data_IF_751505397158
#
_entry.id   IF_751505397158
#
_cell.length_a   1.000
_cell.length_b   1.000
_cell.length_c   1.000
_cell.angle_alpha   90.00
_cell.angle_beta   90.00
_cell.angle_gamma   90.00
#
_symmetry.space_group_name_H-M   'P 1'
#
loop_
_entity.id
_entity.type
_entity.pdbx_description
1 polymer ?
#
# COMPACT_ATOMS: atom_id res chain seq x y z
N UNK A 1 8.16 -22.90 -8.99
CA UNK A 1 7.19 -23.78 -10.22
C UNK A 1 6.98 -22.81 -11.29
N UNK A 2 7.06 -23.64 -13.12
CA UNK A 2 7.09 -22.85 -13.64
C UNK A 2 6.40 -22.35 -14.63
N UNK A 3 6.43 -21.12 -15.54
CA UNK A 3 5.46 -20.35 -16.24
C UNK A 3 4.03 -21.34 -17.05
N UNK A 4 4.26 -22.83 -17.40
CA UNK A 4 3.53 -23.62 -17.78
C UNK A 4 2.39 -23.88 -16.22
N UNK A 5 2.98 -24.05 -14.95
CA UNK A 5 1.69 -24.37 -14.10
C UNK A 5 0.72 -23.43 -13.55
N UNK A 6 1.21 -21.78 -13.62
CA UNK A 6 0.30 -20.91 -13.51
C UNK A 6 -1.02 -20.08 -14.65
N UNK A 7 -0.14 -20.25 -15.99
CA UNK A 7 -0.31 -19.88 -17.49
C UNK A 7 -1.75 -19.70 -17.28
N UNK A 8 -2.89 -20.49 -16.79
CA UNK A 8 -4.45 -20.41 -16.80
C UNK A 8 -5.15 -19.26 -16.16
N UNK A 9 -4.44 -19.13 -14.64
CA UNK A 9 -4.98 -18.85 -13.43
C UNK A 9 -5.51 -17.34 -13.40
N UNK A 10 -6.35 -17.21 -13.24
CA UNK A 10 -7.38 -15.88 -13.00
C UNK A 10 -6.25 -15.15 -12.22
N UNK A 11 -5.39 -13.94 -12.49
CA UNK A 11 -5.38 -13.35 -11.56
C UNK A 11 -5.48 -11.46 -11.33
N UNK A 12 -5.87 -10.93 -10.53
CA UNK A 12 -6.13 -9.23 -10.21
C UNK A 12 -4.69 -8.79 -10.29
N UNK A 13 -4.69 -7.74 -11.35
CA UNK A 13 -3.60 -6.81 -11.59
C UNK A 13 -3.94 -5.21 -11.49
N UNK A 14 -2.86 -4.76 -10.92
CA UNK A 14 -3.42 -2.89 -10.89
C UNK A 14 -2.49 -3.11 -12.10
N UNK A 15 -3.06 -1.91 -12.52
CA UNK A 15 -2.30 -1.26 -14.12
C UNK A 15 -2.44 0.59 -13.89
N UNK A 16 -1.16 1.14 -14.00
CA UNK A 16 -1.03 2.31 -14.01
C UNK A 16 -0.51 2.74 -15.33
N UNK A 17 -0.86 4.02 -15.86
CA UNK A 17 0.28 4.49 -17.02
C UNK A 17 1.88 4.96 -16.83
N UNK A 18 2.31 4.89 -15.27
CA UNK A 18 3.89 5.97 -15.37
C UNK A 18 4.34 4.50 -13.79
N UNK A 19 2.97 3.18 -13.38
CA UNK A 19 3.95 2.75 -12.14
C UNK A 19 3.33 2.96 -10.81
N UNK A 20 2.80 4.62 -10.93
CA UNK A 20 2.39 4.98 -9.24
C UNK A 20 1.02 4.57 -9.40
N UNK A 21 0.74 3.05 -8.18
CA UNK A 21 -0.72 3.11 -7.30
C UNK A 21 -0.60 3.62 -6.34
N UNK A 22 -2.10 4.38 -6.23
CA UNK A 22 -2.39 4.80 -4.66
C UNK A 22 -1.22 6.18 -4.18
N UNK A 23 -1.57 7.24 -5.51
CA UNK A 23 -0.55 8.12 -5.56
C UNK A 23 -1.14 9.35 -5.62
N UNK A 24 -1.00 10.29 -5.86
CA UNK A 24 -1.03 12.23 -5.92
C UNK A 24 -1.07 12.00 -7.52
N UNK A 25 -2.14 12.07 -8.37
CA UNK A 25 -1.75 12.88 -9.66
C UNK A 25 -2.81 14.03 -9.79
N UNK A 26 -2.21 14.65 -10.96
CA UNK A 26 -3.14 15.92 -10.92
C UNK A 26 -4.39 15.71 -12.50
N UNK A 27 -5.49 16.20 -12.62
CA UNK A 27 -5.96 16.17 -13.66
C UNK A 27 -6.17 17.91 -13.99
N UNK A 28 -6.32 18.12 -14.74
CA UNK A 28 -6.21 19.77 -15.34
C UNK A 28 -8.15 19.70 -15.73
N UNK A 29 -9.21 20.57 -15.10
CA UNK A 29 -9.87 20.55 -15.78
C UNK A 29 -10.23 22.21 -15.84
N UNK A 30 -11.01 22.28 -16.99
CA UNK A 30 -11.20 23.85 -17.23
C UNK A 30 -10.18 25.18 -17.09
N UNK A 31 -9.08 24.62 -16.86
CA UNK A 31 -7.55 25.16 -16.73
C UNK A 31 -7.27 25.24 -15.29
N UNK A 32 -7.81 24.40 -14.54
CA UNK A 32 -7.37 24.56 -12.94
C UNK A 32 -7.37 23.07 -12.85
N UNK A 33 -5.91 22.81 -12.52
CA UNK A 33 -5.16 21.57 -11.90
C UNK A 33 -5.71 21.65 -10.42
N UNK A 34 -6.23 20.25 -10.14
CA UNK A 34 -6.92 19.55 -9.32
C UNK A 34 -6.07 18.00 -9.35
N UNK A 35 -6.07 18.02 -7.35
CA UNK A 35 -4.58 16.84 -7.50
C UNK A 35 -6.05 15.84 -6.83
N UNK A 36 -5.66 14.76 -7.32
CA UNK A 36 -6.30 13.23 -6.86
C UNK A 36 -5.28 12.38 -6.28
N UNK A 37 -5.93 11.47 -5.24
CA UNK A 37 -5.78 10.44 -4.59
C UNK A 37 -6.20 9.46 -5.71
N UNK A 38 -5.32 8.67 -6.77
CA UNK A 38 -5.43 8.23 -7.42
C UNK A 38 -5.15 6.71 -7.61
N UNK A 39 -6.19 5.82 -7.28
CA UNK A 39 -6.17 4.03 -7.59
C UNK A 39 -5.82 3.49 -8.83
N UNK A 40 -5.16 2.68 -8.66
CA UNK A 40 -4.57 1.96 -9.55
C UNK A 40 -5.86 1.34 -10.71
N UNK A 41 -6.06 0.89 -11.74
CA UNK A 41 -7.31 0.40 -12.77
C UNK A 41 -6.71 -1.37 -11.88
N UNK A 42 -8.00 -2.04 -11.70
CA UNK A 42 -7.88 -3.18 -11.92
C UNK A 42 -8.16 -4.26 -12.83
N UNK A 43 -7.47 -5.19 -13.32
CA UNK A 43 -7.92 -6.23 -14.39
C UNK A 43 -7.79 -7.02 -13.84
N UNK A 44 -8.65 -8.31 -14.42
CA UNK A 44 -8.59 -9.62 -14.18
C UNK A 44 -8.14 -10.43 -15.33
N UNK A 45 -6.88 -10.80 -15.22
CA UNK A 45 -6.30 -11.58 -16.64
C UNK A 45 -5.77 -12.56 -16.25
N UNK A 46 -5.15 -13.81 -17.21
CA UNK A 46 -4.78 -14.85 -17.32
C UNK A 46 -3.05 -14.54 -16.67
N UNK A 47 -2.48 -15.58 -15.90
CA UNK A 47 -1.08 -14.80 -15.25
C UNK A 47 0.06 -15.22 -16.31
N UNK A 48 -0.60 -15.70 -17.89
CA UNK A 48 0.17 -16.27 -18.58
C UNK A 48 0.46 -14.87 -19.56
N UNK A 49 -0.74 -14.35 -19.07
CA UNK A 49 -0.56 -12.50 -20.26
C UNK A 49 0.15 -11.74 -19.16
N UNK A 50 -0.23 -11.72 -18.01
CA UNK A 50 0.54 -10.74 -17.19
C UNK A 50 1.98 -10.91 -17.13
N UNK A 51 2.22 -12.03 -17.38
CA UNK A 51 3.86 -12.55 -17.70
C UNK A 51 4.51 -12.26 -19.17
N UNK A 52 3.80 -12.27 -19.92
CA UNK A 52 3.74 -11.34 -21.03
C UNK A 52 4.06 -10.25 -21.59
N UNK A 53 3.26 -9.45 -20.64
CA UNK A 53 2.99 -8.34 -19.96
C UNK A 53 4.33 -7.65 -19.85
N UNK A 54 5.24 -8.39 -18.51
CA UNK A 54 6.41 -8.06 -17.88
C UNK A 54 7.32 -7.93 -19.17
N UNK A 55 7.41 -9.19 -20.01
CA UNK A 55 8.48 -9.20 -20.74
C UNK A 55 8.08 -8.00 -22.07
N UNK A 56 7.04 -7.83 -22.67
CA UNK A 56 6.82 -7.14 -23.99
C UNK A 56 6.15 -5.78 -23.64
N UNK A 57 6.85 -4.87 -23.27
CA UNK A 57 6.30 -3.62 -22.53
C UNK A 57 5.78 -2.48 -24.21
N UNK A 58 6.11 -3.01 -25.21
CA UNK A 58 5.40 -2.04 -26.61
C UNK A 58 4.51 -2.81 -26.35
N UNK A 59 3.91 -4.34 -26.29
CA UNK A 59 2.35 -5.24 -26.87
C UNK A 59 1.61 -4.40 -25.61
N UNK A 60 2.05 -4.34 -24.38
CA UNK A 60 1.25 -4.10 -23.45
C UNK A 60 1.43 -2.52 -22.83
N UNK A 61 0.92 -1.29 -23.43
CA UNK A 61 0.92 -0.18 -22.46
C UNK A 61 0.46 -0.40 -21.56
N UNK A 62 1.13 0.46 -20.46
CA UNK A 62 0.96 0.67 -18.98
C UNK A 62 2.09 -0.49 -17.90
N UNK A 63 2.22 0.14 -16.65
CA UNK A 63 2.78 -0.53 -15.55
C UNK A 63 1.90 -2.11 -14.88
N UNK A 64 2.22 -2.82 -15.01
CA UNK A 64 1.73 -4.19 -14.34
C UNK A 64 2.22 -4.57 -13.10
N UNK A 65 1.60 -4.78 -12.09
CA UNK A 65 1.99 -5.29 -10.87
C UNK A 65 0.37 -5.77 -10.11
N UNK A 66 1.05 -7.26 -9.81
CA UNK A 66 0.03 -7.78 -8.73
C UNK A 66 0.41 -7.63 -7.31
N UNK A 67 -0.25 -6.76 -6.57
CA UNK A 67 -0.33 -6.08 -5.42
C UNK A 67 -1.10 -6.11 -4.69
N UNK A 68 -2.36 -7.12 -5.31
CA UNK A 68 -3.51 -7.00 -4.04
C UNK A 68 -3.34 -7.40 -2.86
N UNK A 69 -3.18 -6.86 -1.54
CA UNK A 69 -3.17 -6.95 0.04
C UNK A 69 -3.97 -7.20 0.67
N UNK A 70 -4.84 -9.08 0.36
CA UNK A 70 -5.90 -9.25 1.47
C UNK A 70 -5.62 -10.88 0.73
N UNK A 71 -4.29 -11.09 1.42
CA UNK A 71 -4.01 -12.70 1.24
C UNK A 71 -4.36 -13.09 -0.22
N UNK A 72 -3.61 -12.40 -1.37
CA UNK A 72 -3.86 -12.55 -2.54
C UNK A 72 -2.93 -14.71 -2.55
N UNK A 73 -2.05 -14.65 -1.77
CA UNK A 73 -0.88 -15.93 -2.09
C UNK A 73 -2.15 -16.96 -1.60
N UNK A 74 -2.52 -17.10 -0.66
CA UNK A 74 -3.45 -18.22 -0.29
C UNK A 74 -4.99 -18.29 -1.20
N UNK A 75 -5.37 -17.25 -1.26
CA UNK A 75 -6.62 -16.86 -1.98
C UNK A 75 -6.30 -17.04 -3.64
N UNK A 76 -5.71 -16.34 -4.34
CA UNK A 76 -5.70 -16.34 -5.73
C UNK A 76 -4.25 -17.54 -6.12
N UNK A 77 -3.55 -17.90 -5.29
CA UNK A 77 -2.46 -18.76 -5.67
C UNK A 77 -2.26 -19.81 -4.77
N UNK A 78 -3.51 -20.92 -4.58
CA UNK A 78 -3.05 -21.91 -3.68
C UNK A 78 -2.61 -22.88 -4.00
N UNK A 79 -1.64 -22.92 -5.32
CA UNK A 79 -1.14 -23.80 -5.78
C UNK A 79 0.75 -23.32 -5.11
N UNK A 80 0.63 -22.30 -5.45
CA UNK A 80 2.00 -21.08 -4.72
C UNK A 80 2.04 -21.82 -3.24
N UNK A 81 1.41 -21.68 -2.62
CA UNK A 81 1.31 -22.00 -1.22
C UNK A 81 2.41 -23.53 -0.87
N UNK A 82 2.69 -24.32 -1.84
CA UNK A 82 3.74 -26.00 -1.77
C UNK A 82 4.63 -24.99 -1.67
N UNK A 83 5.46 -23.78 -2.07
CA UNK A 83 6.36 -23.71 -2.42
C UNK A 83 6.79 -22.33 -1.43
N UNK A 84 5.82 -22.04 -0.25
CA UNK A 84 6.08 -21.12 0.26
C UNK A 84 5.30 -21.38 1.72
N UNK A 85 5.95 -20.97 2.87
CA UNK A 85 5.54 -21.54 3.67
C UNK A 85 3.92 -20.63 4.76
N UNK A 86 2.88 -21.00 5.03
CA UNK A 86 1.88 -20.32 5.20
C UNK A 86 1.80 -19.39 6.28
N UNK A 87 3.15 -19.41 7.43
CA UNK A 87 3.12 -18.59 8.47
C UNK A 87 5.01 -18.50 8.45
N UNK A 88 5.73 -17.82 9.40
CA UNK A 88 6.93 -17.82 9.90
C UNK A 88 6.87 -18.34 11.03
N UNK A 89 7.19 -19.82 11.46
CA UNK A 89 7.01 -20.29 12.76
C UNK A 89 7.56 -19.41 13.94
N UNK A 90 8.67 -18.49 13.91
CA UNK A 90 9.50 -17.70 15.04
C UNK A 90 8.73 -16.48 14.87
N UNK A 91 7.95 -15.87 13.55
CA UNK A 91 7.86 -15.01 14.25
C UNK A 91 6.06 -14.79 14.90
N UNK A 92 5.63 -15.74 14.47
CA UNK A 92 4.01 -16.34 15.22
C UNK A 92 4.25 -16.48 16.36
N UNK A 93 5.47 -17.10 16.90
CA UNK A 93 5.52 -17.34 18.40
C UNK A 93 5.92 -16.69 19.31
N UNK A 94 6.93 -15.33 18.25
CA UNK A 94 7.03 -13.87 18.81
C UNK A 94 6.53 -13.10 18.93
N UNK A 95 5.29 -12.60 17.93
CA UNK A 95 4.05 -12.10 17.62
C UNK A 95 2.39 -12.91 18.79
N UNK A 96 2.78 -13.78 19.48
CA UNK A 96 1.65 -14.68 19.93
C UNK A 96 0.42 -15.01 18.98
N UNK A 97 0.65 -14.49 17.58
CA UNK A 97 -0.37 -14.61 16.52
C UNK A 97 -0.02 -15.18 15.38
N UNK A 98 -1.45 -15.86 14.29
CA UNK A 98 -0.53 -16.67 13.18
C UNK A 98 -0.96 -14.49 12.41
N UNK A 99 -0.29 -14.88 10.97
CA UNK A 99 -0.11 -13.71 9.97
C UNK A 99 -2.12 -13.51 9.50
N UNK A 100 -2.65 -12.47 10.13
CA UNK A 100 -3.71 -12.05 9.29
C UNK A 100 -3.97 -12.56 7.60
N UNK A 101 -2.82 -11.85 7.06
CA UNK A 101 -2.56 -12.16 5.54
C UNK A 101 -1.18 -12.63 4.59
N UNK A 102 -1.51 -13.07 4.09
CA UNK A 102 0.21 -13.56 3.41
C UNK A 102 -0.19 -12.96 2.04
N UNK A 103 0.87 -12.49 1.58
CA UNK A 103 0.42 -11.51 0.10
C UNK A 103 1.54 -11.59 -0.72
N UNK A 104 1.73 -12.62 -2.05
CA UNK A 104 2.39 -12.28 -3.17
C UNK A 104 2.65 -11.13 -3.93
N UNK A 105 3.70 -10.59 -4.20
CA UNK A 105 4.20 -9.26 -4.95
C UNK A 105 5.12 -9.81 -6.33
N UNK A 106 4.41 -9.06 -7.59
CA UNK A 106 5.31 -9.67 -9.01
C UNK A 106 5.09 -8.38 -10.09
N UNK A 107 5.82 -7.58 -10.36
CA UNK A 107 5.82 -7.07 -10.99
C UNK A 107 6.95 -6.03 -11.59
N UNK A 108 6.86 -5.22 -12.55
CA UNK A 108 7.58 -4.31 -13.05
C UNK A 108 8.72 -3.49 -12.52
N UNK A 109 9.38 -2.72 -12.88
CA UNK A 109 10.40 -2.47 -12.11
C UNK A 109 9.90 -0.89 -12.19
N UNK A 110 9.18 -0.51 -13.04
CA UNK A 110 8.14 0.86 -13.02
C UNK A 110 7.49 0.78 -11.75
N UNK A 111 6.85 -0.43 -11.51
CA UNK A 111 5.94 0.16 -10.65
C UNK A 111 6.55 0.15 -9.21
N UNK A 112 5.53 1.38 -8.53
CA UNK A 112 5.99 1.57 -7.22
C UNK A 112 4.93 2.23 -6.25
N UNK A 113 4.89 1.41 -5.18
CA UNK A 113 3.34 1.28 -4.42
C UNK A 113 3.60 1.77 -3.10
N UNK A 114 2.19 2.43 -2.89
CA UNK A 114 1.96 2.57 -1.09
C UNK A 114 0.69 1.59 -1.14
N UNK A 115 0.55 1.45 0.30
CA UNK A 115 -1.20 0.74 0.33
C UNK A 115 -2.21 1.63 1.09
N UNK A 116 -3.27 1.49 0.95
CA UNK A 116 -4.51 1.88 2.41
C UNK A 116 -4.89 0.56 3.13
N UNK A 117 -3.98 0.57 4.36
CA UNK A 117 -4.86 -0.26 4.91
C UNK A 117 -6.72 -0.07 5.49
N UNK A 118 -7.34 -0.89 5.36
CA UNK A 118 -8.67 -0.25 5.40
C UNK A 118 -8.82 -1.19 6.89
N UNK A 119 -9.11 -0.04 8.13
CA UNK A 119 -9.07 -0.65 9.50
C UNK A 119 -10.63 -1.18 10.08
N UNK A 120 -10.53 -2.60 10.59
CA UNK A 120 -11.64 -2.93 11.32
C UNK A 120 -11.39 -2.57 12.96
N UNK A 121 -12.54 -2.38 13.64
CA UNK A 121 -12.60 -1.50 14.92
C UNK A 121 -13.20 -2.87 16.06
N UNK A 122 -11.91 -3.92 15.96
CA UNK A 122 -12.32 -4.25 17.39
C UNK A 122 -11.19 -5.06 18.12
N UNK A 123 -10.11 -3.87 18.89
CA UNK A 123 -9.26 -4.44 19.86
C UNK A 123 -9.81 -5.65 21.05
N UNK A 124 -9.06 -6.85 21.29
CA UNK A 124 -8.84 -7.69 22.37
C UNK A 124 -7.61 -7.63 23.03
N UNK A 125 -6.84 -7.16 24.18
CA UNK A 125 -6.05 -7.41 24.82
C UNK A 125 -5.30 -8.43 25.13
N UNK A 126 -4.06 -8.78 24.90
CA UNK A 126 -3.50 -9.85 25.80
C UNK A 126 -1.88 -9.31 25.92
N UNK A 127 -1.26 -8.84 27.19
CA UNK A 127 -0.21 -8.81 27.33
C UNK A 127 1.41 -9.75 27.11
N UNK A 128 2.38 -9.35 26.56
CA UNK A 128 3.67 -9.78 26.44
C UNK A 128 4.70 -9.63 26.95
N UNK A 129 5.96 -9.97 26.97
CA UNK A 129 7.35 -9.89 27.70
C UNK A 129 8.13 -9.27 26.90
N UNK A 130 9.31 -8.38 27.15
CA UNK A 130 10.73 -8.33 26.12
C UNK A 130 11.13 -9.93 25.73
N UNK A 131 11.71 -9.55 24.52
CA UNK A 131 12.88 -10.80 24.22
C UNK A 131 13.86 -10.37 22.99
N UNK A 132 14.76 -10.65 23.70
CA UNK A 132 16.09 -10.68 22.82
C UNK A 132 16.28 -10.86 21.39
N UNK A 133 17.35 -10.35 20.67
CA UNK A 133 17.65 -10.84 19.32
C UNK A 133 18.29 -11.72 18.81
N UNK A 134 17.90 -13.01 18.31
CA UNK A 134 18.39 -14.59 17.91
C UNK A 134 18.62 -13.97 16.21
N UNK A 135 19.36 -14.44 16.19
CA UNK A 135 19.32 -14.65 14.38
C UNK A 135 18.65 -16.20 13.73
N UNK A 136 17.31 -16.13 13.16
CA UNK A 136 16.87 -17.01 12.68
C UNK A 136 16.91 -17.80 11.49
N UNK A 137 17.06 -18.69 11.68
CA UNK A 137 17.25 -20.26 10.20
C UNK A 137 16.45 -19.86 9.33
N UNK A 138 17.11 -20.52 8.44
CA UNK A 138 16.43 -20.68 6.64
C UNK A 138 15.46 -20.98 6.72
N UNK A 139 14.35 -20.20 5.93
CA UNK A 139 13.23 -20.14 5.46
C UNK A 139 13.62 -20.37 3.98
N UNK A 140 13.05 -21.76 3.51
CA UNK A 140 13.20 -21.71 2.12
C UNK A 140 12.45 -21.62 1.45
N UNK A 141 12.54 -20.32 0.58
CA UNK A 141 11.99 -19.94 -0.79
C UNK A 141 12.28 -20.77 -1.91
N UNK A 142 11.60 -21.08 -2.98
CA UNK A 142 12.13 -21.21 -4.34
C UNK A 142 11.14 -21.34 -5.27
N UNK A 143 10.51 -19.82 -5.42
CA UNK A 143 9.83 -19.41 -7.04
C UNK A 143 10.48 -18.78 -7.97
N UNK A 144 10.19 -19.43 -8.80
CA UNK A 144 11.21 -19.21 -10.18
C UNK A 144 10.17 -19.07 -11.34
N UNK A 145 9.44 -17.83 -11.80
CA UNK A 145 8.26 -18.06 -12.75
C UNK A 145 8.88 -17.81 -14.01
N UNK A 146 10.52 -17.91 -14.12
CA UNK A 146 10.52 -18.26 -15.71
C UNK A 146 10.72 -16.99 -16.58
N UNK A 147 11.00 -16.13 -15.63
CA UNK A 147 11.11 -14.30 -16.78
C UNK A 147 12.46 -14.26 -17.34
N UNK A 148 12.24 -13.65 -18.16
CA UNK A 148 14.18 -13.20 -18.95
C UNK A 148 13.96 -11.56 -18.89
N UNK A 149 14.51 -11.39 -18.18
CA UNK A 149 14.50 -9.73 -18.61
C UNK A 149 15.06 -8.81 -19.32
N UNK A 150 14.50 -7.67 -20.37
CA UNK A 150 15.01 -6.94 -21.33
C UNK A 150 16.39 -5.84 -20.58
N UNK A 151 16.97 -5.43 -21.68
CA UNK A 151 17.98 -4.45 -21.24
C UNK A 151 17.30 -3.44 -20.89
N UNK A 152 18.39 -2.71 -19.80
CA UNK A 152 18.06 -1.82 -19.11
C UNK A 152 18.19 0.20 -20.32
N UNK A 153 17.17 0.78 -20.67
CA UNK A 153 16.92 1.95 -20.72
C UNK A 153 15.64 2.27 -21.20
N UNK A 154 15.67 3.77 -20.23
CA UNK A 154 14.87 4.81 -20.29
C UNK A 154 13.61 4.39 -19.28
N UNK A 155 13.94 5.22 -18.79
CA UNK A 155 13.11 5.71 -17.04
C UNK A 155 12.35 7.14 -17.84
N UNK A 156 11.04 7.36 -17.83
CA UNK A 156 10.59 8.26 -17.79
C UNK A 156 10.29 9.35 -16.61
N UNK A 157 10.60 10.40 -16.67
CA UNK A 157 11.02 11.38 -15.80
C UNK A 157 9.99 12.73 -15.51
N UNK A 158 9.02 12.16 -15.37
CA UNK A 158 8.16 13.44 -15.88
C UNK A 158 6.46 13.40 -15.27
N UNK A 159 6.01 13.91 -13.40
CA UNK A 159 5.30 13.69 -12.62
C UNK A 159 5.08 12.92 -12.12
N UNK A 160 5.55 12.94 -10.67
CA UNK A 160 4.39 12.38 -9.91
C UNK A 160 4.74 12.28 -8.04
N UNK A 161 3.90 12.85 -7.35
CA UNK A 161 4.22 13.37 -5.87
C UNK A 161 3.42 11.71 -4.93
N UNK A 162 3.57 11.78 -3.74
CA UNK A 162 4.08 10.40 -2.98
C UNK A 162 3.35 9.09 -2.76
N UNK A 163 4.16 7.87 -2.35
CA UNK A 163 3.80 6.75 -2.32
C UNK A 163 4.42 6.18 -0.82
N UNK A 164 4.31 7.00 -0.06
CA UNK A 164 4.75 6.83 1.52
C UNK A 164 3.41 6.53 2.18
N UNK A 165 3.63 5.35 2.95
CA UNK A 165 2.30 5.45 3.60
C UNK A 165 2.93 4.07 5.02
N UNK A 166 1.93 4.30 6.10
CA UNK A 166 2.15 3.47 7.07
C UNK A 166 1.23 2.35 7.04
N UNK A 167 1.26 0.98 7.74
CA UNK A 167 0.50 0.09 8.25
C UNK A 167 0.72 -0.03 9.56
N UNK A 168 -0.78 -0.39 10.06
CA UNK A 168 -0.88 -1.41 11.34
C UNK A 168 -0.78 -2.53 11.70
N UNK A 169 0.03 -2.74 10.63
CA UNK A 169 0.80 -4.40 10.63
C UNK A 169 2.48 -4.44 11.30
N UNK A 170 2.25 -5.83 11.87
CA UNK A 170 4.34 -6.02 12.02
C UNK A 170 4.30 -6.86 10.45
N UNK A 171 5.35 -6.36 9.74
CA UNK A 171 5.01 -7.08 8.40
C UNK A 171 6.93 -7.62 8.20
N UNK A 172 6.43 -9.12 7.99
CA UNK A 172 7.83 -9.83 7.62
C UNK A 172 7.74 -9.78 6.15
N UNK A 173 8.79 -9.10 5.51
CA UNK A 173 9.10 -9.24 3.95
C UNK A 173 10.07 -9.62 3.48
N UNK A 174 9.50 -10.76 2.43
CA UNK A 174 10.79 -11.66 1.76
C UNK A 174 10.69 -11.62 1.04
N UNK A 175 11.86 -11.21 0.30
CA UNK A 175 12.63 -11.59 -1.30
C UNK A 175 12.17 -12.59 -1.80
N UNK A 176 11.94 -13.15 -2.98
CA UNK A 176 12.53 -14.39 -3.49
C UNK A 176 13.28 -14.59 -4.66
N UNK A 177 12.91 -13.59 -5.58
CA UNK A 177 13.62 -13.14 -6.79
C UNK A 177 13.74 -12.03 -6.76
N UNK A 178 15.00 -11.19 -7.55
CA UNK A 178 15.13 -9.64 -7.92
C UNK A 178 15.70 -8.54 -5.99
N UNK A 179 15.29 -7.98 -6.18
CA UNK A 179 15.71 -6.83 -4.72
C UNK A 179 14.29 -6.01 -4.67
N UNK A 180 14.04 -5.30 -3.44
CA UNK A 180 13.33 -4.51 -3.34
C UNK A 180 14.30 -3.35 -2.18
N UNK A 181 14.05 -1.82 -3.21
CA UNK A 181 14.46 -0.66 -1.86
C UNK A 181 13.55 -0.09 -1.36
N UNK A 182 13.73 0.14 -0.34
CA UNK A 182 12.85 0.71 0.52
C UNK A 182 13.63 2.12 1.70
N UNK A 183 12.48 3.05 1.45
CA UNK A 183 12.91 4.29 2.56
C UNK A 183 11.47 4.19 3.56
N UNK A 184 12.05 4.69 4.87
CA UNK A 184 11.83 4.52 5.75
C UNK A 184 11.59 5.67 6.95
N UNK A 185 10.64 6.19 7.40
CA UNK A 185 10.86 6.75 8.29
C UNK A 185 10.45 6.37 9.44
N UNK A 186 10.42 7.25 10.80
CA UNK A 186 9.83 6.28 11.86
C UNK A 186 8.70 6.86 12.51
N UNK A 187 8.04 6.22 13.27
CA UNK A 187 6.76 7.08 13.62
C UNK A 187 6.55 8.47 13.88
N UNK A 188 8.32 8.63 15.14
CA UNK A 188 8.28 9.67 15.90
C UNK A 188 8.51 10.73 14.53
N UNK A 189 9.01 10.67 13.34
CA UNK A 189 9.43 11.48 12.09
C UNK A 189 7.61 12.35 11.54
N UNK A 190 6.62 12.00 12.41
CA UNK A 190 5.09 12.22 12.18
C UNK A 190 4.99 13.68 11.93
N UNK A 191 5.48 14.47 12.78
CA UNK A 191 5.49 16.47 12.93
C UNK A 191 6.47 16.38 11.76
N UNK A 192 7.32 16.16 10.64
CA UNK A 192 8.14 16.53 9.64
C UNK A 192 7.06 16.34 8.40
N UNK A 193 6.32 14.82 8.44
CA UNK A 193 5.97 14.33 7.43
C UNK A 193 4.66 15.18 7.17
N UNK A 194 4.21 15.77 5.54
CA UNK A 194 3.19 16.49 5.42
C UNK A 194 2.21 15.12 5.03
N UNK A 195 0.56 15.74 5.61
CA UNK A 195 -0.44 15.45 5.14
C UNK A 195 -1.58 16.36 4.36
N UNK A 196 -2.10 16.14 3.34
CA UNK A 196 -3.01 16.48 2.92
C UNK A 196 -3.92 15.96 2.53
N UNK A 197 -5.59 16.42 2.43
CA UNK A 197 -6.78 15.80 1.91
C UNK A 197 -6.75 15.79 0.45
N UNK A 198 -7.20 14.93 -0.20
CA UNK A 198 -7.19 14.42 -1.59
C UNK A 198 -8.73 14.20 -1.84
N UNK A 199 -9.39 14.40 -3.04
CA UNK A 199 -10.41 13.75 -3.37
C UNK A 199 -9.96 12.04 -4.25
N UNK A 200 -10.46 11.51 -4.46
CA UNK A 200 -10.26 9.89 -4.59
C UNK A 200 -10.71 9.96 -6.30
N UNK A 201 -9.76 9.39 -6.97
CA UNK A 201 -10.31 8.59 -7.67
C UNK A 201 -9.77 7.45 -8.58
N UNK A 202 -9.73 6.92 -9.98
CA UNK A 202 -8.82 5.57 -10.49
C UNK A 202 -8.46 5.95 -11.77
N UNK A 203 -7.40 5.55 -12.64
CA UNK A 203 -6.68 5.65 -13.61
C UNK A 203 -7.95 4.37 -13.74
N UNK A 204 -8.40 4.72 -15.28
CA UNK A 204 -9.01 3.90 -16.44
C UNK A 204 -8.61 4.09 -17.77
N UNK A 205 -7.87 3.34 -18.44
CA UNK A 205 -7.08 3.23 -19.85
C UNK A 205 -8.65 3.04 -20.58
N UNK A 206 -8.87 3.91 -21.72
CA UNK A 206 -9.92 4.67 -22.39
C UNK A 206 -9.95 4.18 -23.59
N UNK A 207 -8.30 3.89 -24.25
CA UNK A 207 -7.41 3.28 -25.20
C UNK A 207 -6.08 2.76 -25.26
N UNK A 208 -5.19 1.90 -25.70
CA UNK A 208 -4.33 1.37 -25.43
C UNK A 208 -3.57 2.49 -24.80
N UNK A 209 -3.03 1.86 -24.12
CA UNK A 209 -0.96 3.34 -23.92
C UNK A 209 -2.07 4.67 -23.28
N UNK A 210 -3.74 4.65 -23.16
CA UNK A 210 -4.07 6.03 -22.75
C UNK A 210 -5.17 6.04 -21.54
N UNK A 211 -4.66 6.32 -20.43
CA UNK A 211 -5.69 6.39 -19.10
C UNK A 211 -6.00 7.84 -19.00
N UNK A 212 -7.06 7.73 -18.35
CA UNK A 212 -7.87 8.98 -17.52
C UNK A 212 -7.86 8.70 -15.99
N UNK A 213 -7.26 9.97 -15.64
CA UNK A 213 -8.05 9.74 -14.20
C UNK A 213 -9.04 10.22 -14.16
N UNK A 214 -10.39 9.15 -13.14
CA UNK A 214 -11.99 9.26 -13.19
C UNK A 214 -12.69 9.26 -11.68
N UNK A 215 -12.65 10.96 -11.41
CA UNK A 215 -13.27 11.11 -9.95
C UNK A 215 -14.15 9.93 -9.27
N UNK A 216 -14.29 9.26 -8.34
CA UNK A 216 -15.26 8.74 -8.09
C UNK A 216 -16.46 9.59 -7.57
N UNK A 217 -17.61 9.28 -8.62
CA UNK A 217 -18.77 10.35 -8.26
C UNK A 217 -19.38 10.11 -7.05
N UNK A 218 -19.85 10.84 -6.18
CA UNK A 218 -21.14 11.03 -4.89
C UNK A 218 -22.18 10.58 -5.60
N UNK A 219 -22.48 8.92 -5.46
CA UNK A 219 -23.80 9.17 -5.95
C UNK A 219 -24.33 7.87 -4.62
N UNK A 220 -24.57 8.19 -3.88
CA UNK A 220 -25.22 7.25 -2.95
C UNK A 220 -26.65 8.89 -2.89
N UNK A 221 -27.40 8.87 -3.79
CA UNK A 221 -28.25 9.38 -3.34
C UNK A 221 -29.76 8.09 -3.69
N UNK A 222 -29.85 7.30 -2.72
CA UNK A 222 -30.73 6.74 -2.62
C UNK A 222 -32.19 7.34 -2.30
N UNK A 223 -33.36 6.97 -3.14
CA UNK A 223 -34.55 8.04 -2.95
C UNK A 223 -35.24 7.73 -1.76
N UNK A 224 -35.42 9.39 -1.53
CA UNK A 224 -36.50 9.44 -0.23
C UNK A 224 -37.69 8.69 -0.46
N UNK A 225 -37.62 7.56 0.02
CA UNK A 225 -39.79 7.27 -0.02
C UNK A 225 -39.88 7.61 1.67
N UNK A 226 -41.01 8.47 1.06
CA UNK A 226 -42.02 9.21 2.52
C UNK A 226 -42.60 8.00 3.41
N UNK A 227 -42.22 8.65 4.55
CA UNK A 227 -43.02 7.59 5.96
C UNK A 227 -43.08 8.58 6.58
N UNK A 228 -43.75 8.94 7.01
CA UNK A 228 -44.77 9.31 8.41
C UNK A 228 -44.23 10.17 9.81
N UNK A 229 -44.56 10.80 10.48
CA UNK A 229 -43.87 11.81 11.29
C UNK A 229 -44.71 11.12 12.78
N UNK A 230 -43.36 10.93 13.96
CA UNK A 230 -43.55 10.83 15.39
C UNK A 230 -42.88 11.70 16.42
N UNK A 231 -43.72 12.41 17.21
CA UNK A 231 -43.62 13.18 17.92
C UNK A 231 -42.63 13.57 19.11
N UNK A 232 -41.99 15.13 18.79
CA UNK A 232 -40.85 15.68 20.04
C UNK A 232 -41.32 15.13 21.26
N UNK A 233 -40.09 14.92 21.95
CA UNK A 233 -39.94 15.51 23.48
C UNK A 233 -38.59 14.36 24.03
N UNK A 234 -36.93 14.54 24.48
CA UNK A 234 -36.48 14.84 25.09
C UNK A 234 -35.00 15.06 25.27
N UNK A 235 -34.17 16.00 26.10
CA UNK A 235 -33.44 16.95 26.34
C UNK A 235 -32.16 16.84 25.73
N UNK A 236 -31.63 17.64 25.03
CA UNK A 236 -29.93 17.98 24.74
C UNK A 236 -29.03 17.54 26.12
N UNK A 237 -28.08 16.61 25.68
CA UNK A 237 -27.03 16.63 26.46
C UNK A 237 -25.86 16.25 25.33
N UNK A 238 -24.45 16.47 25.20
CA UNK A 238 -23.49 16.98 24.34
C UNK A 238 -23.54 17.65 23.25
N UNK A 239 -22.46 18.17 23.22
CA UNK A 239 -22.05 18.79 22.14
C UNK A 239 -20.49 18.46 22.39
N UNK A 240 -20.06 18.28 21.04
CA UNK A 240 -18.32 17.86 21.03
C UNK A 240 -18.16 16.49 21.16
N UNK A 241 -18.81 15.66 20.54
CA UNK A 241 -18.09 14.25 20.44
C UNK A 241 -18.00 13.74 19.16
N UNK A 242 -18.67 14.69 17.90
CA UNK A 242 -18.77 14.39 16.62
C UNK A 242 -18.23 14.73 15.52
N UNK A 243 -17.20 15.37 15.70
CA UNK A 243 -16.41 16.55 15.04
C UNK A 243 -14.78 15.41 14.71
N UNK A 244 -15.29 14.31 15.29
CA UNK A 244 -13.54 13.16 14.70
C UNK A 244 -14.09 12.09 13.83
N UNK A 245 -14.99 11.89 13.39
CA UNK A 245 -15.53 11.03 12.20
C UNK A 245 -16.19 11.70 11.33
N UNK A 246 -15.99 12.61 10.49
CA UNK A 246 -16.60 12.70 9.40
C UNK A 246 -15.37 11.94 7.89
N UNK A 247 -16.49 10.88 8.16
CA UNK A 247 -17.15 10.07 6.85
C UNK A 247 -17.26 10.19 5.94
N UNK A 248 -16.49 11.60 5.27
CA UNK A 248 -16.89 11.77 3.85
C UNK A 248 -15.62 10.62 3.31
N UNK A 249 -16.26 9.96 2.51
CA UNK A 249 -15.32 8.59 1.62
C UNK A 249 -15.01 9.20 0.30
N UNK A 250 -15.17 10.55 -0.06
CA UNK A 250 -15.00 11.16 -1.12
C UNK A 250 -13.32 12.14 -1.47
N UNK A 251 -12.84 12.39 0.19
CA UNK A 251 -11.54 11.92 0.49
C UNK A 251 -10.45 11.62 1.60
N UNK A 252 -9.42 11.54 1.41
CA UNK A 252 -8.49 10.15 1.58
C UNK A 252 -7.03 11.83 2.56
N UNK A 253 -7.13 10.97 3.20
CA UNK A 253 -5.75 12.22 3.65
C UNK A 253 -4.83 10.98 3.76
N UNK A 254 -3.55 12.07 2.79
CA UNK A 254 -2.59 10.83 2.15
C UNK A 254 -0.88 11.62 2.25
N UNK A 255 0.07 11.16 2.43
CA UNK A 255 1.30 11.88 2.50
C UNK A 255 1.54 12.60 1.28
N UNK A 256 2.18 14.08 0.79
CA UNK A 256 2.08 14.55 0.06
C UNK A 256 3.43 15.29 -0.71
N UNK A 257 4.61 14.67 -0.04
CA UNK A 257 5.71 14.70 -0.51
C UNK A 257 6.70 13.38 -0.86
N UNK A 258 7.09 13.80 -2.07
CA UNK A 258 8.03 12.64 -2.35
C UNK A 258 9.61 12.30 -1.70
N UNK A 259 10.14 11.29 -0.87
CA UNK A 259 10.56 11.14 -0.19
C UNK A 259 12.25 11.15 -1.38
N UNK A 260 11.72 10.93 -2.62
CA UNK A 260 12.99 10.67 -3.15
C UNK A 260 13.53 12.08 -4.07
N UNK A 261 12.27 12.97 -4.35
CA UNK A 261 12.46 14.18 -4.53
C UNK A 261 11.65 15.34 -3.82
N UNK A 262 11.80 15.56 -2.41
CA UNK A 262 11.44 16.35 -1.86
C UNK A 262 11.44 17.42 -1.88
N UNK A 263 10.00 18.40 -2.31
CA UNK A 263 9.74 19.70 -2.36
C UNK A 263 10.13 20.12 -1.38
N UNK A 264 11.21 20.56 -0.90
CA UNK A 264 11.73 21.12 0.08
C UNK A 264 11.47 22.86 0.38
N UNK A 265 11.15 23.22 -0.63
CA UNK A 265 10.01 24.78 -0.57
C UNK A 265 9.00 25.15 -0.03
N UNK A 266 8.28 23.91 -0.36
CA UNK A 266 6.70 23.72 -0.09
C UNK A 266 6.65 23.04 1.22
N UNK A 267 7.52 22.47 1.58
CA UNK A 267 7.45 21.40 3.20
C UNK A 267 8.54 21.18 3.51
N UNK A 268 9.59 22.69 4.32
CA UNK A 268 10.97 22.85 4.76
C UNK A 268 11.09 21.65 5.84
N UNK A 269 10.24 21.72 6.63
CA UNK A 269 10.04 20.60 7.73
C UNK A 269 10.80 19.35 7.45
N UNK A 270 10.20 18.57 6.09
CA UNK A 270 10.78 17.01 5.96
C UNK A 270 12.09 17.18 6.12
N UNK A 271 13.40 18.22 5.94
CA UNK A 271 14.30 18.39 5.98
C UNK A 271 14.74 18.00 7.55
N UNK A 272 13.97 17.69 8.40
CA UNK A 272 13.86 17.41 10.12
C UNK A 272 14.02 15.55 10.32
N UNK A 273 13.48 14.93 9.28
CA UNK A 273 13.35 13.98 9.11
C UNK A 273 14.44 12.91 9.16
N UNK A 274 14.25 11.24 9.41
CA UNK A 274 15.18 10.37 9.30
C UNK A 274 15.38 9.33 8.58
N UNK A 275 15.18 9.82 7.42
CA UNK A 275 15.31 8.53 6.18
C UNK A 275 16.20 7.58 6.55
N UNK A 276 15.67 6.05 6.73
CA UNK A 276 16.87 5.21 6.39
C UNK A 276 16.68 4.27 5.26
N UNK A 277 17.48 3.92 4.61
CA UNK A 277 17.33 3.52 2.93
C UNK A 277 17.92 2.40 3.27
N UNK A 278 17.42 0.76 2.92
CA UNK A 278 17.54 -0.24 2.52
C UNK A 278 17.16 -1.29 1.56
N UNK A 279 18.34 -2.04 1.22
CA UNK A 279 18.08 -2.84 0.12
C UNK A 279 17.64 -4.34 0.35
N UNK A 280 16.92 -5.13 0.25
CA UNK A 280 16.67 -6.34 0.29
C UNK A 280 16.35 -7.01 -0.78
N UNK A 281 17.23 -8.29 -0.86
CA UNK A 281 17.98 -8.69 -1.78
C UNK A 281 17.11 -10.34 -1.54
N UNK A 282 17.19 -11.22 -2.91
CA UNK A 282 16.59 -12.48 -3.16
C UNK A 282 17.15 -13.45 -1.57
N UNK A 283 17.13 -14.37 -1.24
CA UNK A 283 16.54 -14.85 0.01
C UNK A 283 16.88 -13.93 1.15
N UNK A 284 16.63 -12.55 1.61
CA UNK A 284 16.99 -11.60 2.55
C UNK A 284 15.26 -11.61 2.94
N UNK A 285 15.06 -11.76 4.32
CA UNK A 285 13.50 -10.77 4.87
C UNK A 285 14.31 -9.56 5.61
N UNK A 286 13.04 -8.92 5.15
CA UNK A 286 13.07 -7.21 6.06
C UNK A 286 12.00 -7.51 7.36
N UNK A 287 12.26 -7.06 8.05
CA UNK A 287 11.11 -7.02 9.28
C UNK A 287 10.49 -5.48 9.21
N UNK A 288 9.22 -5.52 9.16
CA UNK A 288 9.43 -3.71 8.69
C UNK A 288 8.03 -3.43 10.17
N UNK A 289 8.74 -2.68 10.51
CA UNK A 289 7.70 -2.50 11.84
C UNK A 289 6.20 -1.81 12.17
N UNK A 290 5.26 -2.73 12.55
CA UNK A 290 4.33 -1.55 12.57
C UNK A 290 4.55 0.05 13.16
N UNK A 291 3.96 1.24 12.02
CA UNK A 291 3.39 1.81 11.75
C UNK A 291 4.57 3.09 11.16
N UNK A 292 5.09 2.28 10.72
CA UNK A 292 6.88 2.79 10.13
C UNK A 292 6.40 3.29 8.71
N UNK A 293 6.84 4.35 8.43
CA UNK A 293 6.11 4.99 7.24
C UNK A 293 7.56 4.30 5.66
N UNK A 294 6.93 3.94 4.70
CA UNK A 294 7.82 3.51 4.13
C UNK A 294 7.37 3.79 2.45
N UNK A 295 8.28 3.53 1.75
CA UNK A 295 8.18 3.83 0.04
C UNK A 295 9.08 3.08 -0.72
N UNK A 296 8.55 1.87 -1.39
CA UNK A 296 9.05 0.86 -2.01
C UNK A 296 9.19 0.77 -3.33
N UNK A 297 10.58 0.88 -4.05
CA UNK A 297 10.96 0.30 -5.25
C UNK A 297 11.56 -1.31 -5.19
N UNK A 298 11.30 -1.62 -6.75
CA UNK A 298 11.64 -2.66 -7.06
C UNK A 298 12.27 -2.90 -8.16
N UNK A 299 13.41 -4.47 -8.44
CA UNK A 299 13.98 -4.91 -9.68
C UNK A 299 13.00 -5.20 -10.31
N UNK A 300 13.24 -5.33 -12.29
CA UNK A 300 12.04 -5.40 -12.82
C UNK A 300 11.61 -6.70 -12.45
N UNK A 301 10.37 -7.30 -12.26
CA UNK A 301 10.07 -8.73 -12.35
C UNK A 301 10.75 -9.72 -10.90
N UNK A 302 10.66 -8.30 -10.13
CA UNK A 302 10.41 -8.48 -9.02
C UNK A 302 9.77 -9.79 -7.91
N UNK A 303 10.02 -10.79 -7.19
CA UNK A 303 9.02 -11.57 -6.62
C UNK A 303 9.29 -11.77 -5.35
N UNK A 304 8.55 -11.00 -5.02
CA UNK A 304 8.08 -11.18 -2.79
C UNK A 304 7.28 -11.36 -2.40
N UNK A 305 7.34 -12.07 -0.89
CA UNK A 305 6.20 -12.47 -0.11
C UNK A 305 6.28 -11.64 1.39
N UNK A 306 5.03 -10.60 1.26
CA UNK A 306 5.21 -10.50 2.58
C UNK A 306 4.18 -10.89 3.76
N UNK A 307 4.13 -11.32 5.38
CA UNK A 307 3.59 -11.46 5.94
C UNK A 307 2.99 -10.70 6.90
N UNK A 308 1.70 -10.56 7.05
CA UNK A 308 1.38 -9.43 8.11
C UNK A 308 0.67 -9.68 9.46
N UNK A 309 1.14 -9.50 10.50
CA UNK A 309 0.65 -9.71 11.64
C UNK A 309 -0.11 -8.39 12.14
N UNK A 310 -1.21 -8.56 12.78
CA UNK A 310 -2.08 -7.66 13.66
C UNK A 310 -1.15 -6.85 14.65
N UNK A 311 -0.75 -5.77 14.52
CA UNK A 311 -0.36 -4.81 15.66
C UNK A 311 -1.19 -4.82 16.68
N UNK A 312 -0.05 -4.95 17.99
CA UNK A 312 -0.59 -4.74 19.56
C UNK A 312 -1.01 -3.34 19.47
N UNK A 313 -2.43 -2.92 19.96
CA UNK A 313 -2.76 -1.78 19.86
C UNK A 313 -2.42 -1.10 21.56
N UNK A 314 -0.95 -1.21 22.34
CA UNK A 314 -0.43 -0.76 23.09
C UNK A 314 -0.29 0.57 23.54
N UNK A 315 0.70 0.77 24.33
CA UNK A 315 1.10 2.66 24.80
C UNK A 315 1.36 2.89 23.43
N UNK A 316 2.59 2.18 22.64
CA UNK A 316 3.13 2.59 21.36
C UNK A 316 2.06 3.28 20.19
N UNK A 317 1.35 2.63 19.99
CA UNK A 317 -0.12 3.35 19.29
C UNK A 317 -0.72 4.42 19.72
N UNK A 318 -1.18 4.25 21.35
CA UNK A 318 -1.91 5.47 22.04
C UNK A 318 -0.70 6.72 21.96
N UNK A 319 0.59 6.43 22.10
CA UNK A 319 1.13 7.90 21.89
C UNK A 319 1.43 8.41 20.79
N UNK A 320 1.27 7.23 19.19
CA UNK A 320 1.20 7.51 18.12
C UNK A 320 0.10 8.29 17.60
N UNK A 321 -1.13 8.19 18.17
CA UNK A 321 -2.42 8.55 17.89
C UNK A 321 -2.46 10.06 18.56
N UNK A 322 -2.03 10.42 19.95
CA UNK A 322 -1.80 11.83 20.25
C UNK A 322 -1.06 12.32 19.49
N UNK A 323 0.29 11.81 19.08
CA UNK A 323 1.42 12.33 18.13
C UNK A 323 0.48 12.96 16.90
N UNK A 324 -0.06 12.18 16.42
CA UNK A 324 -1.32 12.68 15.03
C UNK A 324 -1.91 13.91 15.54
N UNK A 325 -2.59 13.81 16.51
CA UNK A 325 -3.87 14.63 16.70
C UNK A 325 -2.92 15.94 17.14
N UNK A 326 -2.38 15.86 18.19
CA UNK A 326 -1.01 16.95 18.29
C UNK A 326 -0.68 18.09 17.26
N UNK A 327 0.09 16.96 15.87
CA UNK A 327 0.72 17.68 14.89
C UNK A 327 -0.32 18.06 13.92
N UNK A 328 -1.93 17.95 14.57
CA UNK A 328 -3.10 18.29 13.37
C UNK A 328 -3.32 19.88 13.88
N UNK A 329 -3.51 19.73 15.61
CA UNK A 329 -3.88 20.39 15.92
C UNK A 329 -2.96 21.81 15.98
N UNK A 330 -1.82 21.60 16.17
CA UNK A 330 -0.70 22.53 16.38
C UNK A 330 -0.38 23.17 14.92
N UNK A 331 -0.70 22.72 13.69
CA UNK A 331 -0.40 22.99 12.28
C UNK A 331 1.05 23.01 11.96
N UNK A 332 1.46 22.01 12.81
CA UNK A 332 2.99 21.87 12.68
C UNK A 332 3.60 20.96 11.30
#
# INVERSE_FOLDING_TARGET
MSRKTLSDNKVTVAVTPNGYADAIATRSEQNVDIEYFVMPEEREMNMSEFLDALEDRHKYPGVFYVQRQNSNLTEDFPELMREVEPEISWASEAFGCPPEAVNLWVGDERAITSKMSVTDPCGKMTSSPEVELSRSGNARFALDLGISGPDMDHFCPDMIFPLVHKDPYENIYCVVSGYKDFILLPPTDRPWIPYKSFPVASYKEVAPGHFEIVPRSDKGSASRQTGTPQPPHQLQTAADEDELLSTDDSFVPWICIDPLKPDLDSYPLFKKAHPVTVRVEAGDALYLPSLWYHHVRQSHACIAVNYWYDMQYDIKYAYSQLLEALVKKCHI
#
